data_IF_982537642180
#
_entry.id   IF_982537642180
#
_cell.length_a   1.000
_cell.length_b   1.000
_cell.length_c   1.000
_cell.angle_alpha   90.00
_cell.angle_beta   90.00
_cell.angle_gamma   90.00
#
_symmetry.space_group_name_H-M   'P 1'
#
loop_
_entity.id
_entity.type
_entity.pdbx_description
1 polymer ?
#
# COMPACT_ATOMS: atom_id res chain seq x y z
N UNK A 1 -4.66 -13.75 2.78
CA UNK A 1 -3.37 -13.43 1.72
C UNK A 1 -2.87 -14.45 1.60
N UNK A 2 -2.61 -15.55 2.67
CA UNK A 2 -2.11 -16.77 2.33
C UNK A 2 -2.29 -17.99 1.31
N UNK A 3 -3.33 -17.63 0.07
CA UNK A 3 -3.81 -18.63 -0.40
C UNK A 3 -3.15 -18.55 -1.88
N UNK A 4 -2.56 -16.81 -2.23
CA UNK A 4 -1.93 -17.11 -3.29
C UNK A 4 -0.80 -17.47 -3.87
N UNK A 5 -0.34 -17.97 -4.87
CA UNK A 5 1.10 -18.44 -5.08
C UNK A 5 1.80 -16.94 -4.84
N UNK A 6 3.08 -17.38 -4.60
CA UNK A 6 3.82 -16.13 -4.40
C UNK A 6 4.63 -15.48 -5.70
N UNK A 7 4.50 -14.47 -6.18
CA UNK A 7 4.61 -14.05 -7.61
C UNK A 7 6.37 -13.11 -7.49
N UNK A 8 6.73 -12.50 -8.25
CA UNK A 8 7.61 -11.36 -7.88
C UNK A 8 6.96 -10.21 -7.49
N UNK A 9 7.55 -9.56 -6.48
CA UNK A 9 7.00 -8.42 -5.77
C UNK A 9 7.78 -7.16 -5.70
N UNK A 10 8.25 -6.39 -6.75
CA UNK A 10 8.66 -5.24 -6.71
C UNK A 10 8.64 -4.07 -5.40
N UNK A 11 7.72 -4.27 -4.71
CA UNK A 11 7.85 -3.64 -3.56
C UNK A 11 7.86 -2.43 -3.38
N UNK A 12 8.05 -1.83 -4.09
CA UNK A 12 8.90 -0.25 -4.40
C UNK A 12 7.76 0.25 -6.15
N UNK A 13 6.67 -0.33 -5.71
CA UNK A 13 5.76 -0.04 -6.76
C UNK A 13 5.04 1.09 -7.37
N UNK A 14 5.76 2.41 -7.03
CA UNK A 14 5.11 3.47 -7.08
C UNK A 14 5.35 4.60 -8.61
N UNK A 15 4.33 5.21 -8.68
CA UNK A 15 4.35 5.85 -9.86
C UNK A 15 5.45 6.35 -10.59
N UNK A 16 6.33 6.80 -9.18
CA UNK A 16 8.03 7.97 -9.32
C UNK A 16 8.90 6.42 -9.99
N UNK A 17 8.75 5.37 -9.54
CA UNK A 17 9.68 4.13 -10.45
C UNK A 17 8.89 3.37 -11.81
N UNK A 18 7.93 4.18 -11.71
CA UNK A 18 7.36 3.87 -13.59
C UNK A 18 7.77 4.77 -14.37
N UNK A 19 8.86 5.06 -15.26
CA UNK A 19 9.14 5.41 -16.00
C UNK A 19 8.53 5.17 -17.34
N UNK A 20 7.87 6.19 -18.53
CA UNK A 20 7.33 6.33 -19.53
C UNK A 20 7.96 6.88 -20.92
N UNK A 21 8.91 5.81 -21.59
CA UNK A 21 10.00 6.01 -22.60
C UNK A 21 9.53 5.60 -23.80
N UNK A 22 9.40 6.42 -25.13
CA UNK A 22 9.07 6.39 -26.68
C UNK A 22 7.70 5.17 -26.33
N UNK A 23 6.96 5.56 -25.53
CA UNK A 23 5.34 4.76 -25.33
C UNK A 23 5.63 3.72 -24.46
N UNK A 24 6.87 3.26 -24.10
CA UNK A 24 6.84 1.88 -23.29
C UNK A 24 7.38 1.76 -22.36
N UNK A 25 6.61 1.63 -20.56
CA UNK A 25 6.81 1.63 -19.78
C UNK A 25 8.43 1.03 -19.17
N UNK A 26 9.01 1.43 -18.19
CA UNK A 26 10.29 0.74 -17.80
C UNK A 26 10.39 0.81 -16.43
N UNK A 27 10.37 -0.43 -15.42
CA UNK A 27 10.64 -0.02 -13.87
C UNK A 27 11.79 0.10 -13.49
N UNK A 28 12.15 0.79 -12.27
CA UNK A 28 13.33 0.85 -11.74
C UNK A 28 13.34 0.99 -10.07
N UNK A 29 14.28 0.74 -9.51
CA UNK A 29 14.41 0.56 -8.08
C UNK A 29 13.86 -0.83 -7.60
N UNK A 30 14.01 -1.76 -7.69
CA UNK A 30 13.97 -2.91 -7.99
C UNK A 30 14.59 -4.23 -7.13
N UNK A 31 15.59 -3.09 -5.90
CA UNK A 31 16.46 -4.26 -5.84
C UNK A 31 16.12 -4.71 -4.10
N UNK A 32 14.44 -4.04 -3.86
CA UNK A 32 14.21 -4.73 -2.66
C UNK A 32 13.22 -5.68 -2.89
N UNK A 33 13.24 -6.08 -3.75
CA UNK A 33 11.64 -7.15 -5.03
C UNK A 33 12.74 -8.32 -4.20
N UNK A 34 10.96 -8.89 -3.96
CA UNK A 34 11.43 -10.13 -3.21
C UNK A 34 9.89 -11.33 -3.71
N UNK A 35 9.84 -12.49 -3.26
CA UNK A 35 8.31 -13.17 -3.49
C UNK A 35 7.63 -12.82 -2.90
N UNK A 36 6.02 -12.47 -3.06
CA UNK A 36 4.93 -12.48 -2.35
C UNK A 36 3.86 -12.37 -3.46
N UNK A 37 2.84 -11.58 -2.04
CA UNK A 37 1.71 -11.59 -3.21
C UNK A 37 1.78 -10.15 -4.18
N UNK A 38 1.51 -10.25 -5.29
CA UNK A 38 0.93 -9.43 -6.37
C UNK A 38 0.35 -7.96 -5.83
N UNK A 39 -0.66 -8.55 -4.65
CA UNK A 39 -1.79 -7.28 -4.47
C UNK A 39 -0.74 -6.12 -3.83
N UNK A 40 0.17 -6.43 -3.06
CA UNK A 40 1.20 -5.38 -2.40
C UNK A 40 1.70 -4.53 -4.01
N UNK A 41 2.42 -4.70 -4.71
CA UNK A 41 2.32 -4.08 -5.82
C UNK A 41 1.30 -3.22 -6.47
N UNK A 42 -0.29 -3.99 -6.17
CA UNK A 42 -1.03 -2.95 -6.95
C UNK A 42 -1.64 -2.39 -5.80
N UNK A 43 -1.62 -2.60 -4.50
CA UNK A 43 -1.95 -1.45 -3.41
C UNK A 43 -0.83 -0.49 -3.31
N UNK A 44 0.27 -0.54 -3.73
CA UNK A 44 1.35 0.27 -3.94
C UNK A 44 0.94 1.32 -4.88
N UNK A 45 0.67 0.84 -5.75
CA UNK A 45 0.23 2.12 -6.71
C UNK A 45 -0.92 2.89 -7.17
N UNK A 46 -2.17 1.73 -6.79
CA UNK A 46 -3.23 2.60 -6.43
C UNK A 46 -3.75 3.00 -5.43
N UNK A 47 -2.65 2.80 -4.18
CA UNK A 47 -2.76 3.61 -3.53
C UNK A 47 -1.39 4.66 -2.87
N UNK A 48 -1.29 5.19 -4.21
CA UNK A 48 0.60 5.80 -4.56
C UNK A 48 0.01 7.26 -3.50
N UNK A 49 1.00 7.74 -2.51
CA UNK A 49 0.31 9.11 -1.98
C UNK A 49 1.29 10.32 -2.49
N UNK A 50 1.74 10.22 -3.96
CA UNK A 50 2.47 11.38 -4.64
C UNK A 50 1.22 11.35 -5.64
N UNK A 51 0.60 10.32 -5.94
CA UNK A 51 -0.63 10.69 -7.06
C UNK A 51 -1.83 10.26 -6.44
N UNK A 52 -2.66 10.39 -5.26
CA UNK A 52 -3.77 10.02 -4.46
C UNK A 52 -4.99 9.99 -5.72
N UNK A 53 -5.65 8.55 -5.44
CA UNK A 53 -7.12 8.55 -6.07
C UNK A 53 -7.82 8.71 -4.98
N UNK A 54 -9.13 9.32 -5.70
CA UNK A 54 -10.04 9.10 -4.95
C UNK A 54 -10.75 7.06 -4.75
N UNK A 55 -10.91 6.70 -3.21
CA UNK A 55 -11.27 5.36 -3.00
C UNK A 55 -12.27 4.88 -4.20
N UNK A 56 -12.80 5.06 -3.97
CA UNK A 56 -13.96 4.25 -5.40
C UNK A 56 -13.30 4.00 -6.95
N UNK A 57 -12.42 4.83 -7.21
CA UNK A 57 -11.54 4.72 -8.50
C UNK A 57 -10.61 3.88 -8.29
N UNK A 58 -9.74 3.91 -6.88
CA UNK A 58 -8.53 2.72 -6.59
C UNK A 58 -9.52 1.18 -6.25
N UNK A 59 -10.57 1.14 -6.01
CA UNK A 59 -10.88 0.21 -5.94
C UNK A 59 -11.91 -0.65 -7.12
N UNK A 60 -12.20 0.81 -7.97
CA UNK A 60 -12.84 -0.10 -9.68
C UNK A 60 -11.22 -0.10 -10.61
N UNK A 61 -10.00 0.57 -10.07
CA UNK A 61 -9.12 -0.14 -10.82
C UNK A 61 -8.82 -1.53 -10.36
N UNK A 62 -8.81 -1.98 -9.18
CA UNK A 62 -8.44 -3.03 -8.39
C UNK A 62 -9.88 -4.53 -9.02
N UNK A 63 -10.42 -4.37 -8.94
CA UNK A 63 -11.67 -4.95 -9.19
C UNK A 63 -11.18 -4.96 -11.02
N UNK A 64 -11.16 -4.08 -11.45
CA UNK A 64 -10.77 -4.65 -13.35
C UNK A 64 -9.39 -5.29 -13.38
N UNK A 65 -8.50 -5.40 -12.40
CA UNK A 65 -6.98 -6.00 -11.99
C UNK A 65 -7.81 -7.26 -12.14
N UNK A 66 -8.50 -7.89 -10.96
CA UNK A 66 -9.08 -8.72 -10.62
C UNK A 66 -9.98 -9.70 -11.85
N UNK A 67 -10.46 -9.11 -12.69
CA UNK A 67 -11.18 -9.46 -13.64
C UNK A 67 -10.19 -10.02 -14.78
N UNK A 68 -9.14 -9.29 -15.17
CA UNK A 68 -8.11 -9.30 -16.23
C UNK A 68 -7.13 -10.94 -15.84
N UNK A 69 -6.84 -10.55 -14.74
CA UNK A 69 -6.04 -11.59 -13.66
C UNK A 69 -6.79 -12.67 -13.92
N UNK A 70 -8.47 -12.90 -13.42
CA UNK A 70 -8.92 -14.60 -13.45
C UNK A 70 -9.49 -14.68 -14.84
N UNK A 71 -9.56 -13.92 -15.91
CA UNK A 71 -9.29 -14.38 -17.22
C UNK A 71 -8.05 -14.48 -17.86
N UNK A 72 -6.96 -14.37 -17.28
CA UNK A 72 -5.87 -14.87 -17.21
C UNK A 72 -5.58 -16.13 -16.80
N UNK A 73 -6.09 -16.63 -16.06
CA UNK A 73 -6.12 -17.72 -14.95
C UNK A 73 -5.15 -17.57 -13.96
N UNK A 74 -4.51 -16.56 -13.53
CA UNK A 74 -3.32 -16.24 -12.86
C UNK A 74 -4.13 -16.01 -11.09
N UNK A 75 -5.48 -16.04 -11.07
CA UNK A 75 -6.19 -16.18 -10.00
C UNK A 75 -7.34 -17.45 -9.77
N UNK A 76 -6.77 -18.63 -9.67
CA UNK A 76 -7.92 -19.56 -9.34
C UNK A 76 -8.55 -19.66 -8.39
N UNK A 77 -9.69 -19.62 -8.31
CA UNK A 77 -10.69 -19.76 -7.00
C UNK A 77 -10.64 -18.22 -6.14
N UNK A 78 -10.03 -17.44 -6.87
CA UNK A 78 -10.00 -16.21 -6.26
C UNK A 78 -11.29 -15.55 -6.21
N UNK A 79 -12.11 -15.60 -5.23
CA UNK A 79 -14.04 -14.33 -5.81
C UNK A 79 -13.50 -13.17 -5.36
N UNK A 80 -13.77 -11.89 -6.37
CA UNK A 80 -14.21 -10.32 -5.99
C UNK A 80 -13.66 -9.74 -4.26
N UNK A 81 -14.52 -10.66 -3.97
CA UNK A 81 -14.66 -10.04 -2.17
C UNK A 81 -13.32 -10.73 -1.89
N UNK A 82 -12.62 -11.90 -1.43
CA UNK A 82 -11.36 -12.29 -1.43
C UNK A 82 -10.39 -11.04 -2.31
N UNK A 83 -10.32 -10.95 -2.99
CA UNK A 83 -9.38 -10.22 -4.11
C UNK A 83 -9.58 -8.93 -3.16
N UNK A 84 -10.91 -8.09 -2.94
CA UNK A 84 -10.72 -7.07 -2.66
C UNK A 84 -10.61 -6.90 -1.21
N UNK A 85 -10.89 -7.95 0.07
CA UNK A 85 -9.54 -7.76 1.49
C UNK A 85 -8.72 -8.31 1.30
N UNK A 86 -8.16 -8.79 0.34
CA UNK A 86 -6.59 -8.93 -0.17
C UNK A 86 -5.71 -7.63 -0.34
N UNK A 87 -6.59 -6.86 -1.34
CA UNK A 87 -5.98 -5.63 -1.81
C UNK A 87 -5.93 -4.48 -0.69
N UNK A 88 -7.24 -4.90 0.94
CA UNK A 88 -6.94 -3.56 1.69
C UNK A 88 -5.90 -4.09 2.60
N UNK A 89 -5.65 -5.56 2.74
CA UNK A 89 -4.94 -5.73 3.53
C UNK A 89 -3.87 -5.44 3.33
N UNK A 90 -3.18 -5.48 1.95
CA UNK A 90 -1.90 -4.84 1.37
C UNK A 90 -1.42 -3.59 1.19
N UNK A 91 -2.72 -3.02 1.48
CA UNK A 91 -2.39 -1.28 1.21
C UNK A 91 -2.04 -0.85 3.23
N UNK A 92 -2.92 -1.59 3.98
CA UNK A 92 -2.50 -1.59 6.01
C UNK A 92 -0.75 -2.26 5.46
N UNK A 93 -0.91 -2.81 4.94
CA UNK A 93 1.19 -3.58 4.84
C UNK A 93 1.54 -2.57 4.32
N UNK A 94 1.26 -1.77 3.19
CA UNK A 94 2.08 -0.31 2.60
C UNK A 94 2.15 0.55 3.53
N UNK A 95 1.01 1.18 4.16
CA UNK A 95 1.04 2.11 4.66
C UNK A 95 1.60 2.10 5.95
N UNK A 96 1.87 0.90 6.77
CA UNK A 96 2.73 0.91 8.22
C UNK A 96 4.24 0.82 7.77
N UNK A 97 4.56 0.08 6.39
CA UNK A 97 5.54 0.06 5.74
C UNK A 97 6.39 1.83 5.73
N UNK A 98 5.36 2.34 4.56
CA UNK A 98 5.62 4.23 4.95
C UNK A 98 5.79 4.43 6.01
N UNK A 99 4.93 4.55 6.90
CA UNK A 99 5.16 4.87 8.43
C UNK A 99 6.69 4.53 9.26
N UNK A 100 7.32 3.65 9.01
CA UNK A 100 8.31 2.97 9.19
C UNK A 100 9.60 4.00 8.92
N UNK A 101 9.55 3.90 7.51
CA UNK A 101 10.30 4.87 6.47
C UNK A 101 10.74 6.07 6.88
N UNK A 102 9.06 6.73 6.94
CA UNK A 102 8.94 8.49 7.39
C UNK A 102 9.99 8.46 9.15
N UNK A 103 9.33 7.46 9.82
CA UNK A 103 10.08 7.51 11.03
C UNK A 103 11.61 7.61 11.08
N UNK A 104 12.10 6.03 10.24
CA UNK A 104 13.84 6.15 10.27
C UNK A 104 14.02 7.32 9.92
N UNK A 105 13.90 7.81 8.66
CA UNK A 105 14.41 8.93 7.63
C UNK A 105 14.85 10.18 8.68
N UNK A 106 13.56 10.33 9.18
CA UNK A 106 12.96 11.68 10.29
C UNK A 106 14.05 11.34 10.92
N UNK A 107 14.12 10.63 12.27
CA UNK A 107 14.84 10.54 13.47
C UNK A 107 15.98 10.01 12.83
N UNK A 108 16.61 8.67 12.34
CA UNK A 108 17.81 8.10 12.00
C UNK A 108 18.61 8.73 11.34
N UNK A 109 18.07 9.89 10.06
CA UNK A 109 18.76 10.09 8.64
C UNK A 109 18.75 11.78 8.86
N UNK A 110 18.28 12.22 9.84
CA UNK A 110 17.91 13.69 9.66
C UNK A 110 17.02 14.38 8.51
N UNK A 111 16.10 13.56 8.05
CA UNK A 111 15.92 14.25 6.99
C UNK A 111 13.91 14.88 8.09
N UNK A 112 14.13 15.65 8.44
CA UNK A 112 12.97 16.02 9.36
C UNK A 112 11.55 16.17 8.61
N UNK A 113 11.91 16.56 7.06
CA UNK A 113 10.41 16.51 6.14
C UNK A 113 9.76 15.59 5.80
N UNK A 114 10.40 14.37 6.42
CA UNK A 114 9.52 12.90 6.01
C UNK A 114 8.47 12.74 7.63
N UNK A 115 8.76 13.59 8.49
CA UNK A 115 8.04 13.22 9.68
C UNK A 115 6.22 14.15 9.15
N UNK A 116 6.37 15.14 8.55
CA UNK A 116 5.06 15.85 7.83
C UNK A 116 4.32 14.77 7.54
N UNK A 117 4.88 14.09 6.89
CA UNK A 117 4.26 12.64 6.11
C UNK A 117 3.35 11.47 7.01
N UNK A 118 3.51 12.04 8.36
CA UNK A 118 3.50 10.45 9.58
C UNK A 118 1.78 10.92 9.60
N UNK A 119 1.09 12.42 9.55
CA UNK A 119 -0.34 12.19 9.69
C UNK A 119 -0.98 11.58 8.88
N UNK A 120 -0.85 12.09 7.38
CA UNK A 120 -1.14 11.32 6.11
C UNK A 120 -1.01 9.85 6.24
N UNK A 121 0.30 9.27 6.78
CA UNK A 121 0.23 8.13 6.44
C UNK A 121 -1.09 6.88 7.46
N UNK A 122 -1.14 8.31 8.85
CA UNK A 122 -1.84 7.35 10.07
C UNK A 122 -3.75 7.51 9.03
N UNK A 123 -3.69 8.79 8.54
CA UNK A 123 -5.13 8.38 7.89
C UNK A 123 -5.54 7.34 7.16
N UNK A 124 -4.29 7.06 6.31
CA UNK A 124 -4.88 5.77 4.93
C UNK A 124 -4.50 4.59 5.69
N UNK A 125 -3.88 4.37 7.07
CA UNK A 125 -3.51 3.44 7.76
C UNK A 125 -4.83 3.43 8.67
N UNK A 126 -5.31 4.23 8.86
CA UNK A 126 -6.91 4.32 9.94
C UNK A 126 -7.92 3.85 8.58
N UNK A 127 -8.38 3.91 7.52
CA UNK A 127 -9.43 3.90 6.77
C UNK A 127 -9.29 3.29 6.07
N UNK A 128 -7.87 1.90 5.63
CA UNK A 128 -7.57 0.74 5.37
C UNK A 128 -8.15 -0.25 6.32
N UNK A 129 -7.68 0.15 7.93
CA UNK A 129 -8.02 -0.53 9.07
C UNK A 129 -9.46 -0.78 9.47
N UNK A 130 -10.46 0.53 9.29
CA UNK A 130 -11.76 0.44 9.18
C UNK A 130 -12.91 -0.37 8.44
N UNK A 131 -12.30 -0.35 7.42
CA UNK A 131 -12.90 -0.43 5.43
C UNK A 131 -12.56 -2.23 6.03
N UNK A 132 -11.52 -2.72 6.73
CA UNK A 132 -10.78 -4.31 7.07
C UNK A 132 -11.76 -4.90 8.25
N UNK A 133 -12.50 -3.85 8.53
CA UNK A 133 -13.18 -4.64 10.09
C UNK A 133 -12.37 -5.35 10.92
N UNK A 134 -10.64 -5.03 11.04
CA UNK A 134 -9.97 -6.10 11.68
C UNK A 134 -8.69 -4.99 12.29
N UNK A 135 -8.04 -5.88 13.24
CA UNK A 135 -6.82 -4.91 13.62
C UNK A 135 -7.28 -3.88 14.49
N UNK A 136 -8.27 -3.56 15.80
CA UNK A 136 -8.84 -3.02 17.01
C UNK A 136 -7.50 -2.53 17.43
N UNK A 137 -6.55 -3.34 18.01
CA UNK A 137 -5.29 -2.92 18.40
C UNK A 137 -4.44 -1.84 18.02
N UNK A 138 -4.60 -1.81 16.09
CA UNK A 138 -3.77 -1.03 15.80
C UNK A 138 -4.28 0.09 15.43
N UNK A 139 -6.05 0.22 15.45
CA UNK A 139 -7.04 1.35 15.52
C UNK A 139 -6.47 2.47 16.90
N UNK A 140 -6.51 1.56 18.11
CA UNK A 140 -6.10 2.42 19.28
C UNK A 140 -4.58 2.60 19.23
N UNK A 141 -3.73 1.94 18.43
CA UNK A 141 -2.18 2.53 18.59
C UNK A 141 -2.30 4.10 17.48
N UNK A 142 -2.84 3.68 16.63
CA UNK A 142 -3.09 5.22 15.40
C UNK A 142 -3.79 6.43 16.54
N UNK A 143 -4.85 5.92 17.30
CA UNK A 143 -5.24 6.70 18.15
C UNK A 143 -4.33 7.66 18.93
N UNK A 144 -3.07 6.52 20.11
CA UNK A 144 -2.26 7.36 20.57
C UNK A 144 -1.55 7.64 20.40
N UNK A 145 -1.19 7.54 18.74
CA UNK A 145 -0.26 8.38 18.14
C UNK A 145 -0.18 9.45 18.20
N UNK A 146 -1.29 9.51 17.63
CA UNK A 146 -2.12 11.18 17.09
C UNK A 146 -2.45 12.07 18.55
N UNK A 147 -2.50 11.72 19.59
CA UNK A 147 -2.98 12.60 20.75
C UNK A 147 -1.38 12.61 20.90
N UNK A 148 -0.35 12.07 20.84
CA UNK A 148 1.19 12.49 21.30
C UNK A 148 1.54 13.43 20.40
N UNK A 149 1.56 13.45 19.17
CA UNK A 149 1.51 14.64 18.13
C UNK A 149 1.10 15.55 18.11
N UNK A 150 -0.18 16.02 18.89
CA UNK A 150 -0.87 16.95 18.96
C UNK A 150 -0.39 17.63 20.34
N UNK A 151 0.14 16.61 21.24
CA UNK A 151 1.05 17.44 22.60
C UNK A 151 2.02 17.77 22.43
N UNK A 152 2.61 17.67 21.07
CA UNK A 152 4.17 18.23 21.25
C UNK A 152 5.16 17.09 21.48
N UNK A 153 4.87 16.04 22.06
CA UNK A 153 5.56 15.12 23.20
C UNK A 153 6.44 13.84 22.52
#
# INVERSE_FOLDING_TARGET
>A
LSRQRPVFMHRDFQSRNILVREGKLRLIDFQTAHRGTGLYDAASLLRDPYHPLPSERSHLLAGELHGRLRDEGALPGIGPDEFREGFVLAGIQRDLQALAAFVKLGTVKGKKEFLDSIPAGLDLLEAGIDESGRFPSMKRMVAAVRERLEKGT
#
